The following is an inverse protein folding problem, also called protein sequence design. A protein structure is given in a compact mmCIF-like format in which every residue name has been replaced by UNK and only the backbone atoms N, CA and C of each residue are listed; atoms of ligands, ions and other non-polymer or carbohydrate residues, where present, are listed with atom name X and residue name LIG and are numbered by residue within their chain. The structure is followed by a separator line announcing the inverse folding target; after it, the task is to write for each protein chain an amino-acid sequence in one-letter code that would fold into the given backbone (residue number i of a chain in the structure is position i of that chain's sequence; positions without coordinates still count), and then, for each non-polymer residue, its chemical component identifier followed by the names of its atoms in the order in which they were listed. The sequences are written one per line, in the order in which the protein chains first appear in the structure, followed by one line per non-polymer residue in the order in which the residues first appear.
data_IF_464074721911
#
_entry.id   IF_464074721911
#
_cell.length_a   1.000
_cell.length_b   1.000
_cell.length_c   1.000
_cell.angle_alpha   90.00
_cell.angle_beta   90.00
_cell.angle_gamma   90.00
#
_symmetry.space_group_name_H-M   'P 1'
#
loop_
_entity.id
_entity.type
_entity.pdbx_description
1 polymer ?
#
# COMPACT_ATOMS: atom_id res chain seq x y z
N UNK A 1 44.13 -51.07 29.50
CA UNK A 1 42.99 -50.16 30.25
C UNK A 1 43.31 -49.01 30.19
N UNK A 2 44.81 -47.84 30.12
CA UNK A 2 44.41 -46.28 30.15
C UNK A 2 43.68 -46.10 28.81
N UNK A 3 43.68 -47.03 27.57
CA UNK A 3 42.70 -46.61 26.54
C UNK A 3 41.10 -46.42 26.70
N UNK A 4 40.45 -47.04 27.45
CA UNK A 4 39.42 -47.46 27.80
C UNK A 4 38.69 -46.50 29.01
N UNK A 5 39.45 -46.20 29.79
CA UNK A 5 39.58 -45.16 30.41
C UNK A 5 39.58 -43.75 30.23
N UNK A 6 40.27 -43.13 29.16
CA UNK A 6 40.22 -42.33 28.38
C UNK A 6 38.55 -42.17 27.27
N UNK A 7 38.13 -43.25 26.80
CA UNK A 7 37.56 -43.52 26.39
C UNK A 7 35.86 -42.51 27.80
N UNK A 8 35.94 -43.91 28.15
CA UNK A 8 34.57 -43.58 29.55
C UNK A 8 34.72 -41.56 29.77
N UNK A 9 36.14 -41.09 30.29
CA UNK A 9 35.81 -39.59 30.04
C UNK A 9 35.53 -38.97 28.99
N UNK A 10 36.01 -39.15 28.57
CA UNK A 10 34.65 -38.19 26.67
C UNK A 10 33.75 -38.62 26.84
N UNK A 11 33.29 -39.83 27.10
CA UNK A 11 31.56 -39.80 27.03
C UNK A 11 30.74 -38.96 28.34
N UNK A 12 31.98 -38.90 29.56
CA UNK A 12 30.73 -38.46 30.31
C UNK A 12 31.29 -37.02 30.53
N UNK A 13 32.07 -36.44 29.68
CA UNK A 13 32.23 -35.15 29.05
C UNK A 13 31.37 -34.51 28.26
N UNK A 14 30.69 -35.33 27.50
CA UNK A 14 29.82 -35.49 26.09
C UNK A 14 29.06 -35.22 27.16
N UNK A 15 27.99 -36.06 28.16
CA UNK A 15 27.38 -36.46 28.98
C UNK A 15 26.95 -34.70 29.74
N UNK A 16 27.92 -34.57 30.24
CA UNK A 16 27.75 -33.47 31.21
C UNK A 16 27.71 -32.16 30.60
N UNK A 17 27.97 -31.98 29.00
CA UNK A 17 27.80 -30.54 28.18
C UNK A 17 26.36 -31.00 27.83
N UNK A 18 26.02 -32.14 27.13
CA UNK A 18 24.63 -32.07 26.92
C UNK A 18 23.73 -31.91 27.70
N UNK A 19 23.55 -32.15 28.97
CA UNK A 19 22.74 -31.71 30.08
C UNK A 19 22.96 -30.83 30.51
N UNK A 20 24.41 -29.71 30.56
CA UNK A 20 24.72 -28.74 30.98
C UNK A 20 23.56 -27.57 29.33
N UNK A 21 23.63 -27.97 28.03
CA UNK A 21 23.01 -27.21 27.27
C UNK A 21 21.03 -27.48 27.78
N UNK A 22 20.87 -28.82 28.07
CA UNK A 22 19.53 -29.09 27.69
C UNK A 22 18.82 -27.85 29.22
N UNK A 23 19.52 -27.99 30.35
CA UNK A 23 19.02 -27.12 31.56
C UNK A 23 19.06 -25.73 30.80
N UNK A 24 20.36 -25.05 30.27
CA UNK A 24 20.28 -23.95 30.02
C UNK A 24 19.47 -23.74 28.62
N UNK A 25 18.86 -24.52 28.39
CA UNK A 25 17.92 -24.25 26.74
C UNK A 25 16.41 -24.27 27.62
N UNK A 26 16.38 -25.19 28.44
CA UNK A 26 14.59 -24.64 29.43
C UNK A 26 14.74 -23.82 29.68
N UNK A 27 16.09 -22.91 30.79
CA UNK A 27 15.87 -21.79 31.31
C UNK A 27 15.58 -20.53 30.76
N UNK A 28 16.14 -21.02 29.18
CA UNK A 28 15.74 -20.02 28.29
C UNK A 28 14.46 -19.69 27.94
N UNK A 29 13.82 -20.88 28.27
CA UNK A 29 11.81 -21.63 27.56
C UNK A 29 11.16 -20.91 28.78
N UNK A 30 11.72 -20.59 29.79
CA UNK A 30 11.09 -19.76 31.07
C UNK A 30 11.18 -18.56 30.56
N UNK A 31 12.22 -17.85 30.52
CA UNK A 31 12.37 -16.61 30.62
C UNK A 31 11.19 -15.75 29.62
N UNK A 32 10.45 -14.50 30.54
CA UNK A 32 9.31 -13.62 29.76
C UNK A 32 9.94 -13.16 28.85
N UNK A 33 9.23 -12.69 28.03
CA UNK A 33 9.42 -11.77 27.05
C UNK A 33 9.24 -10.39 27.30
N UNK A 34 10.25 -9.31 26.77
CA UNK A 34 10.44 -8.16 26.95
C UNK A 34 9.25 -7.48 25.85
N UNK A 35 8.64 -6.50 26.00
CA UNK A 35 8.12 -5.28 24.94
C UNK A 35 9.27 -5.30 23.96
N UNK A 36 8.39 -5.52 22.70
CA UNK A 36 9.09 -5.47 21.55
C UNK A 36 9.43 -3.46 21.23
N UNK A 37 10.61 -3.90 20.62
CA UNK A 37 10.97 -2.50 19.73
C UNK A 37 10.53 -2.05 18.34
N UNK A 38 9.56 -1.74 18.26
CA UNK A 38 8.57 -1.67 17.16
C UNK A 38 9.98 -0.18 15.87
N UNK A 39 9.76 -0.46 14.64
CA UNK A 39 10.25 0.61 13.91
C UNK A 39 9.24 0.10 12.77
N UNK A 40 8.16 1.61 12.46
CA UNK A 40 7.61 1.56 11.21
C UNK A 40 8.44 2.61 10.58
N UNK A 41 8.26 2.27 9.47
CA UNK A 41 8.46 3.46 8.69
C UNK A 41 7.74 3.35 7.72
N UNK A 42 7.90 4.94 7.85
CA UNK A 42 6.23 5.33 6.76
C UNK A 42 7.16 6.65 5.28
N UNK A 43 6.47 6.37 4.58
CA UNK A 43 7.15 7.19 3.52
C UNK A 43 6.27 8.39 3.46
N UNK A 44 6.12 9.86 3.89
CA UNK A 44 5.50 11.42 4.07
C UNK A 44 4.93 11.06 5.11
N UNK A 45 3.65 11.70 5.30
CA UNK A 45 2.61 11.78 6.17
C UNK A 45 1.82 10.58 6.59
N UNK A 46 1.73 9.15 6.10
CA UNK A 46 1.04 8.11 5.82
C UNK A 46 1.45 7.45 7.13
N UNK A 47 0.50 7.70 7.94
CA UNK A 47 0.50 6.62 9.44
C UNK A 47 -0.67 6.15 9.79
N UNK A 48 -0.43 4.96 8.35
CA UNK A 48 -2.04 4.02 8.31
C UNK A 48 -1.94 2.91 9.66
N UNK A 49 -1.06 2.94 9.82
CA UNK A 49 -0.99 1.96 11.13
C UNK A 49 0.45 2.55 12.32
N UNK A 50 -0.12 2.64 13.55
CA UNK A 50 0.91 2.93 14.82
C UNK A 50 1.04 1.80 15.49
N UNK A 51 2.49 2.22 16.35
CA UNK A 51 2.78 1.17 17.55
C UNK A 51 2.31 0.40 18.43
N UNK A 52 1.30 1.50 18.55
CA UNK A 52 -0.21 1.43 19.95
C UNK A 52 -0.95 0.22 18.91
N UNK A 53 -1.51 1.09 17.81
CA UNK A 53 -2.76 -0.06 17.53
C UNK A 53 -2.06 -1.23 16.43
N UNK A 54 -0.63 -1.75 16.40
CA UNK A 54 -0.59 -2.38 15.82
C UNK A 54 0.01 -3.72 17.01
N UNK A 55 0.19 -3.24 18.44
CA UNK A 55 0.70 -4.16 19.64
C UNK A 55 -1.05 -4.26 19.88
N UNK A 56 -1.80 -3.40 19.87
CA UNK A 56 -3.34 -3.56 20.77
C UNK A 56 -3.79 -4.19 19.63
N UNK A 57 -3.54 -4.79 18.53
CA UNK A 57 -3.84 -6.17 17.24
C UNK A 57 -3.57 -7.08 17.31
N UNK A 58 -1.84 -6.87 18.12
CA UNK A 58 -1.46 -8.20 17.97
C UNK A 58 -1.83 -9.36 19.44
N UNK A 59 -2.48 -8.19 20.75
CA UNK A 59 -2.82 -8.71 21.81
C UNK A 59 -4.11 -9.19 21.41
N UNK A 60 -5.23 -8.61 20.84
CA UNK A 60 -6.22 -8.99 20.57
C UNK A 60 -6.30 -10.45 19.93
N UNK A 61 -5.52 -10.73 19.08
CA UNK A 61 -5.11 -12.06 18.32
C UNK A 61 -4.54 -13.12 18.94
N UNK A 62 -4.15 -12.33 20.71
CA UNK A 62 -3.69 -13.69 21.02
C UNK A 62 -2.28 -13.99 21.03
N UNK A 63 -1.57 -13.17 20.44
CA UNK A 63 -0.18 -13.58 19.64
C UNK A 63 0.83 -12.85 20.64
N UNK A 64 0.58 -11.87 21.51
CA UNK A 64 1.23 -11.40 22.60
C UNK A 64 0.80 -11.49 23.64
N UNK A 65 0.87 -11.14 25.18
CA UNK A 65 0.27 -10.86 26.28
C UNK A 65 1.16 -10.45 27.05
N UNK A 66 0.66 -10.09 27.99
CA UNK A 66 2.07 -9.51 29.78
C UNK A 66 2.49 -10.88 30.16
N UNK A 67 3.53 -10.80 30.20
CA UNK A 67 4.54 -12.25 30.77
C UNK A 67 4.46 -13.29 30.34
N UNK A 68 4.55 -13.36 28.97
CA UNK A 68 4.67 -14.42 27.97
C UNK A 68 5.49 -15.28 28.34
N UNK A 69 5.63 -16.35 28.35
CA UNK A 69 7.22 -17.11 28.34
C UNK A 69 7.63 -16.88 26.77
N UNK A 70 8.67 -17.17 26.81
CA UNK A 70 9.52 -17.80 25.52
C UNK A 70 9.28 -18.53 24.76
N UNK A 71 8.40 -19.84 25.64
CA UNK A 71 7.86 -21.15 24.87
C UNK A 71 6.78 -20.48 24.12
N UNK A 72 6.37 -20.25 24.37
CA UNK A 72 4.26 -19.49 23.80
C UNK A 72 4.76 -18.08 22.43
N UNK A 73 6.09 -18.19 22.65
CA UNK A 73 6.28 -16.90 21.56
C UNK A 73 6.60 -17.37 20.49
N UNK A 74 5.65 -17.26 19.35
CA UNK A 74 5.78 -17.74 17.61
C UNK A 74 6.01 -16.16 16.94
N UNK A 75 6.86 -16.02 16.62
CA UNK A 75 7.63 -15.70 15.55
C UNK A 75 7.14 -15.23 14.11
N UNK A 76 7.30 -16.53 13.92
CA UNK A 76 6.64 -16.83 12.75
C UNK A 76 5.18 -16.45 12.55
N UNK A 77 4.40 -16.84 13.23
CA UNK A 77 3.35 -16.90 13.35
C UNK A 77 2.71 -15.18 13.52
N UNK A 78 3.69 -14.35 14.02
CA UNK A 78 3.88 -12.84 14.53
C UNK A 78 3.59 -11.75 12.95
N UNK A 79 4.69 -12.47 12.12
CA UNK A 79 5.41 -11.94 11.05
C UNK A 79 4.37 -12.27 10.02
N UNK A 80 4.39 -13.52 10.33
CA UNK A 80 2.91 -13.71 9.47
C UNK A 80 1.67 -13.20 9.24
N UNK A 81 1.20 -12.62 10.40
CA UNK A 81 0.08 -12.16 11.30
C UNK A 81 0.15 -10.61 10.39
N UNK A 82 1.43 -9.98 10.95
CA UNK A 82 1.52 -8.52 10.49
C UNK A 82 1.39 -8.38 8.77
N UNK A 83 2.04 -9.69 8.00
CA UNK A 83 2.29 -9.77 6.85
C UNK A 83 1.14 -9.74 5.78
N UNK A 84 0.14 -10.19 6.11
CA UNK A 84 -0.99 -10.31 6.11
C UNK A 84 -2.16 -8.36 6.08
N UNK A 85 -1.99 -8.17 6.83
CA UNK A 85 -2.16 -6.78 6.66
C UNK A 85 -2.48 -5.62 5.50
N UNK A 86 -2.92 -4.98 4.91
CA UNK A 86 -3.25 -4.56 3.79
C UNK A 86 -2.44 -3.62 3.66
N UNK A 87 -1.97 -2.98 4.44
CA UNK A 87 -1.38 -1.30 4.78
C UNK A 87 0.17 -1.76 5.05
N UNK A 88 0.51 -2.88 5.22
CA UNK A 88 1.85 -3.55 5.35
C UNK A 88 2.54 -3.88 3.88
N UNK A 89 3.54 -3.07 3.66
CA UNK A 89 4.33 -3.36 2.43
C UNK A 89 5.68 -4.86 2.67
N UNK A 90 6.24 -4.73 3.72
CA UNK A 90 7.58 -5.73 4.15
C UNK A 90 7.24 -5.63 5.87
N UNK A 91 7.76 -6.93 6.60
CA UNK A 91 7.48 -6.76 7.95
C UNK A 91 8.92 -8.20 8.28
N UNK A 92 9.40 -7.20 8.98
CA UNK A 92 10.60 -8.47 9.74
C UNK A 92 10.24 -8.60 11.00
N UNK A 93 10.36 -9.19 11.62
CA UNK A 93 10.33 -10.04 13.07
C UNK A 93 11.23 -10.96 13.56
N UNK A 94 12.19 -10.63 14.34
CA UNK A 94 13.27 -11.18 14.81
C UNK A 94 13.67 -10.94 16.17
N UNK A 95 14.31 -11.64 17.38
CA UNK A 95 15.06 -11.77 18.54
C UNK A 95 16.57 -11.73 18.52
N UNK A 96 16.56 -11.25 19.67
CA UNK A 96 18.06 -10.90 19.88
C UNK A 96 18.38 -11.76 21.09
N UNK A 97 19.85 -12.09 21.57
CA UNK A 97 20.31 -12.49 22.80
C UNK A 97 19.67 -11.48 23.75
N UNK A 98 18.91 -12.36 24.89
CA UNK A 98 18.40 -11.57 25.85
C UNK A 98 16.76 -11.09 25.80
N UNK A 99 16.24 -11.99 25.29
CA UNK A 99 14.88 -11.97 25.07
C UNK A 99 14.00 -10.93 24.23
N UNK A 100 14.87 -9.85 23.80
CA UNK A 100 14.35 -8.34 22.98
C UNK A 100 14.55 -8.87 21.52
N UNK A 101 13.26 -8.38 21.48
CA UNK A 101 12.48 -8.74 19.78
C UNK A 101 12.23 -7.40 19.29
N UNK A 102 12.16 -7.71 18.09
CA UNK A 102 12.20 -6.18 17.00
C UNK A 102 11.27 -6.78 15.98
N UNK A 103 10.12 -5.68 15.60
CA UNK A 103 9.32 -5.41 14.81
C UNK A 103 10.19 -4.46 13.80
N UNK A 104 10.20 -4.78 12.48
CA UNK A 104 10.40 -3.74 11.81
C UNK A 104 9.32 -3.79 10.70
N UNK A 105 8.57 -2.94 10.16
CA UNK A 105 7.51 -2.93 9.34
C UNK A 105 7.80 -2.09 8.46
N UNK A 106 7.61 -1.67 7.05
CA UNK A 106 7.40 -0.87 6.14
C UNK A 106 6.12 -0.77 5.28
N UNK A 107 5.29 0.58 5.43
CA UNK A 107 3.97 0.83 5.03
C UNK A 107 3.58 1.12 3.60
N UNK A 108 2.44 0.55 3.22
CA UNK A 108 2.64 1.24 2.17
C UNK A 108 2.33 2.25 1.64
N UNK A 109 2.51 2.58 0.47
CA UNK A 109 2.69 3.97 -0.13
C UNK A 109 1.06 4.57 -0.80
N UNK A 110 -0.21 5.39 -0.29
CA UNK A 110 -1.35 4.81 -1.27
C UNK A 110 -1.17 6.14 -2.38
N UNK A 111 -1.30 5.98 -3.68
CA UNK A 111 -1.58 6.95 -4.33
C UNK A 111 -3.07 7.01 -5.06
N UNK A 112 -4.02 6.42 -4.61
CA UNK A 112 -5.19 6.58 -4.85
C UNK A 112 -6.48 6.01 -3.97
N UNK A 113 -7.47 7.21 -4.06
CA UNK A 113 -8.56 6.65 -2.75
C UNK A 113 -9.70 6.52 -4.04
N UNK A 114 -10.59 5.13 -4.12
CA UNK A 114 -11.35 4.42 -4.65
C UNK A 114 -12.91 4.45 -3.88
N UNK A 115 -13.62 5.49 -4.31
CA UNK A 115 -15.37 5.29 -4.12
C UNK A 115 -16.01 4.06 -5.05
N UNK A 116 -16.59 3.06 -4.65
CA UNK A 116 -17.40 2.27 -5.67
C UNK A 116 -18.90 2.40 -5.37
N UNK A 117 -19.57 1.96 -6.70
CA UNK A 117 -20.96 2.25 -6.49
C UNK A 117 -21.49 1.11 -5.40
N UNK A 118 -20.90 0.11 -5.07
CA UNK A 118 -21.39 -0.74 -3.86
C UNK A 118 -20.91 0.07 -2.51
N UNK A 119 -20.57 1.45 -2.16
CA UNK A 119 -20.19 2.01 -0.88
C UNK A 119 -19.38 2.03 -0.55
N UNK A 120 -18.33 0.79 -1.22
CA UNK A 120 -16.97 0.92 -0.64
C UNK A 120 -15.88 1.57 -0.54
N UNK A 121 -14.89 2.13 -0.01
CA UNK A 121 -13.92 2.63 0.29
C UNK A 121 -12.66 2.37 0.37
N UNK A 122 -12.00 1.96 -0.60
CA UNK A 122 -10.15 1.67 -0.15
C UNK A 122 -9.25 2.40 -0.93
N UNK A 123 -8.22 1.89 -0.64
CA UNK A 123 -7.11 2.57 -1.30
C UNK A 123 -6.02 1.75 -2.46
N UNK A 124 -5.44 2.01 -2.81
CA UNK A 124 -4.41 1.49 -3.85
C UNK A 124 -2.90 2.17 -3.89
N UNK A 125 -1.87 1.31 -3.82
CA UNK A 125 -0.76 1.65 -3.69
C UNK A 125 -0.04 2.21 -4.64
N UNK A 126 1.59 2.28 -4.05
CA UNK A 126 1.93 2.54 -5.62
C UNK A 126 2.97 1.07 -6.79
N UNK A 127 2.43 0.25 -5.92
CA UNK A 127 2.64 -1.24 -6.22
C UNK A 127 1.48 -2.06 -6.69
N UNK A 128 0.32 -1.17 -6.53
CA UNK A 128 -0.54 -1.57 -7.54
C UNK A 128 -1.74 -2.71 -6.49
N UNK A 129 -1.52 -2.45 -4.95
CA UNK A 129 -1.90 -3.03 -4.04
C UNK A 129 -3.28 -2.51 -3.46
N UNK A 130 -4.41 -2.84 -3.40
CA UNK A 130 -5.56 -2.49 -2.32
C UNK A 130 -4.90 -2.57 -0.97
N UNK A 131 -5.25 -1.45 -0.58
CA UNK A 131 -5.36 -1.16 0.86
C UNK A 131 -6.76 -0.82 1.51
N UNK A 132 -6.87 -1.24 2.97
CA UNK A 132 -8.30 -0.79 3.32
C UNK A 132 -7.52 0.94 3.81
N UNK A 133 -9.31 1.17 4.50
CA UNK A 133 -9.05 2.65 4.94
C UNK A 133 -8.70 2.02 6.56
N UNK A 134 -7.77 3.19 7.10
CA UNK A 134 -6.78 3.28 8.31
C UNK A 134 -8.55 4.37 8.91
N UNK A 135 -8.59 4.29 10.50
CA UNK A 135 -9.09 5.00 11.01
C UNK A 135 -8.45 6.60 11.95
N UNK A 136 -7.30 5.91 11.54
CA UNK A 136 -6.03 6.70 12.27
C UNK A 136 -5.52 7.94 11.25
N UNK A 137 -6.09 7.69 9.95
CA UNK A 137 -5.47 8.37 8.71
C UNK A 137 -6.15 8.46 7.35
N UNK A 138 -6.45 9.80 6.93
CA UNK A 138 -6.76 9.73 5.73
C UNK A 138 -5.68 10.12 4.47
N UNK A 139 -5.20 9.38 3.92
CA UNK A 139 -4.23 9.93 3.02
C UNK A 139 -4.68 10.76 2.00
N UNK A 140 -4.00 12.02 1.61
CA UNK A 140 -3.89 13.15 0.73
C UNK A 140 -3.65 13.17 -0.30
N UNK A 141 -4.39 11.77 -1.29
CA UNK A 141 -4.05 11.13 -2.77
C UNK A 141 -5.35 11.39 -3.43
N UNK A 142 -5.44 11.38 -5.10
CA UNK A 142 -5.83 11.40 -6.28
C UNK A 142 -7.29 10.56 -6.17
N UNK A 143 -8.56 10.91 -5.97
CA UNK A 143 -9.80 10.42 -5.26
C UNK A 143 -10.44 10.40 -6.68
N UNK A 144 -11.18 8.69 -6.85
CA UNK A 144 -11.62 8.28 -8.03
C UNK A 144 -12.96 7.88 -7.51
N UNK A 145 -14.28 8.15 -8.34
CA UNK A 145 -15.64 8.04 -8.21
C UNK A 145 -16.59 7.79 -9.21
N UNK A 146 -18.16 7.49 -9.45
CA UNK A 146 -18.72 7.54 -10.52
C UNK A 146 -18.57 5.74 -10.55
N UNK A 147 -19.01 5.28 -11.66
CA UNK A 147 -19.37 4.16 -11.98
C UNK A 147 -18.29 3.13 -11.84
N UNK A 148 -17.17 3.07 -10.72
CA UNK A 148 -16.76 1.85 -10.57
C UNK A 148 -16.96 1.04 -9.97
N UNK A 149 -16.98 -0.26 -11.06
CA UNK A 149 -17.29 -1.48 -10.00
C UNK A 149 -16.67 -2.56 -9.73
N UNK A 150 -15.53 -2.28 -9.43
CA UNK A 150 -14.41 -2.79 -8.94
C UNK A 150 -14.45 -3.40 -7.39
N UNK A 151 -14.86 -4.10 -6.79
CA UNK A 151 -14.56 -4.42 -5.43
C UNK A 151 -13.19 -4.78 -5.11
N UNK A 152 -13.09 -4.44 -3.37
CA UNK A 152 -11.93 -4.50 -2.85
C UNK A 152 -12.02 -5.72 -2.72
N UNK A 153 -10.15 -6.06 -2.85
CA UNK A 153 -9.61 -7.33 -3.31
C UNK A 153 -8.48 -7.25 -2.88
N UNK A 154 -8.08 -8.74 -2.40
CA UNK A 154 -6.41 -9.32 -2.10
C UNK A 154 -5.50 -9.23 -3.63
N UNK A 155 -6.11 -8.47 -4.40
CA UNK A 155 -5.18 -9.15 -4.96
C UNK A 155 -4.90 -7.82 -5.77
N UNK A 156 -3.51 -7.99 -6.41
CA UNK A 156 -2.33 -6.97 -7.22
C UNK A 156 -3.16 -6.76 -8.43
N UNK A 157 -3.45 -4.86 -9.10
CA UNK A 157 -3.61 -4.53 -10.20
C UNK A 157 -2.88 -5.74 -11.43
N UNK A 158 -1.64 -5.56 -10.84
CA UNK A 158 -0.84 -6.85 -11.85
C UNK A 158 -1.21 -8.27 -12.45
N UNK A 159 -2.09 -8.46 -11.29
CA UNK A 159 -2.47 -9.81 -11.79
C UNK A 159 -3.57 -9.80 -12.63
N UNK A 160 -4.87 -8.59 -12.31
CA UNK A 160 -5.34 -8.30 -12.99
C UNK A 160 -5.13 -7.88 -14.56
N UNK A 161 -3.46 -7.30 -14.37
CA UNK A 161 -3.54 -6.71 -16.13
C UNK A 161 -3.14 -7.80 -16.93
N UNK A 162 -2.49 -8.80 -15.89
CA UNK A 162 -1.91 -10.20 -16.66
C UNK A 162 -3.20 -11.07 -17.15
N UNK A 163 -4.33 -10.76 -17.20
CA UNK A 163 -5.02 -11.61 -17.26
C UNK A 163 -6.79 -10.68 -18.25
N UNK A 164 -6.37 -10.98 -19.21
CA UNK A 164 -7.17 -10.24 -20.46
C UNK A 164 -8.54 -10.62 -20.24
N UNK A 165 -8.79 -11.33 -19.93
CA UNK A 165 -10.77 -11.58 -19.65
C UNK A 165 -10.79 -10.23 -18.45
N UNK A 166 -10.52 -9.80 -17.31
CA UNK A 166 -10.35 -9.13 -16.39
C UNK A 166 -9.72 -7.47 -16.69
N UNK A 167 -9.01 -7.39 -17.75
CA UNK A 167 -8.79 -6.42 -18.25
C UNK A 167 -10.10 -5.92 -18.86
N UNK A 168 -10.95 -6.34 -19.17
CA UNK A 168 -12.35 -5.75 -20.41
C UNK A 168 -13.58 -5.60 -18.97
N UNK A 169 -13.91 -6.00 -17.62
CA UNK A 169 -14.56 -5.95 -16.87
C UNK A 169 -13.71 -5.12 -16.07
N UNK A 170 -12.85 -4.93 -15.52
CA UNK A 170 -12.44 -4.17 -14.68
C UNK A 170 -11.76 -3.01 -15.02
N UNK A 171 -11.85 -1.78 -14.38
CA UNK A 171 -11.71 -0.57 -14.57
C UNK A 171 -9.91 -0.20 -13.67
N UNK A 172 -10.04 -0.84 -12.72
CA UNK A 172 -8.90 -0.95 -11.68
C UNK A 172 -7.33 -0.69 -12.57
N UNK A 173 -7.07 -1.18 -13.27
CA UNK A 173 -5.79 -1.00 -13.92
C UNK A 173 -5.82 0.32 -14.76
N UNK A 174 -7.04 0.67 -15.16
CA UNK A 174 -6.77 2.44 -15.76
C UNK A 174 -6.84 3.26 -14.47
N UNK A 175 -7.46 2.59 -13.78
CA UNK A 175 -6.93 3.86 -12.23
C UNK A 175 -5.94 4.12 -12.19
N UNK A 176 -5.43 2.71 -11.36
CA UNK A 176 -3.55 2.75 -10.89
C UNK A 176 -2.54 3.52 -12.52
N UNK A 177 -3.16 3.05 -13.52
CA UNK A 177 -2.22 3.65 -14.61
C UNK A 177 -2.85 5.52 -14.34
N UNK A 178 -3.76 6.21 -14.71
CA UNK A 178 -3.99 7.57 -14.00
C UNK A 178 -2.88 8.21 -12.74
N UNK A 179 -3.36 6.66 -11.63
CA UNK A 179 -3.03 7.27 -10.11
C UNK A 179 -1.64 7.53 -10.40
N UNK A 180 -1.07 6.91 -11.13
CA UNK A 180 0.44 6.40 -10.90
C UNK A 180 1.23 7.56 -11.74
N UNK A 181 0.72 7.97 -13.11
CA UNK A 181 0.95 8.70 -13.37
C UNK A 181 1.07 10.63 -13.13
N UNK A 182 -0.21 10.56 -12.43
CA UNK A 182 -0.71 12.03 -11.85
C UNK A 182 0.16 12.23 -10.45
N UNK A 183 0.56 11.02 -9.59
CA UNK A 183 1.08 10.99 -8.63
C UNK A 183 2.40 11.80 -8.68
N UNK A 184 3.61 11.02 -9.88
CA UNK A 184 4.78 11.38 -10.38
C UNK A 184 4.75 12.81 -10.51
N UNK A 185 3.99 13.59 -11.15
CA UNK A 185 4.01 14.70 -11.79
C UNK A 185 3.59 16.16 -10.89
N UNK A 186 4.66 16.90 -10.87
CA UNK A 186 4.32 17.86 -9.53
C UNK A 186 3.15 18.89 -10.09
N UNK A 187 3.46 19.07 -11.34
CA UNK A 187 2.29 19.76 -11.80
C UNK A 187 0.68 19.61 -11.63
N UNK A 188 0.20 18.08 -12.10
CA UNK A 188 -0.75 17.23 -12.48
C UNK A 188 -1.55 16.85 -11.18
N UNK A 189 -0.66 16.61 -10.02
CA UNK A 189 -0.60 16.12 -8.26
C UNK A 189 -1.23 17.36 -8.34
N UNK A 190 -0.80 18.81 -8.12
CA UNK A 190 -1.56 19.89 -7.75
C UNK A 190 -3.13 20.35 -8.89
N UNK A 191 -2.68 19.86 -9.69
CA UNK A 191 -4.18 20.30 -10.26
C UNK A 191 -4.90 19.22 -10.55
N UNK A 192 -5.26 17.98 -10.49
CA UNK A 192 -6.34 17.06 -10.34
C UNK A 192 -6.29 16.66 -9.06
N UNK A 193 -7.58 16.96 -8.18
CA UNK A 193 -8.09 16.62 -6.97
C UNK A 193 -9.22 15.17 -7.78
N UNK A 194 -9.52 15.05 -8.61
CA UNK A 194 -10.50 14.11 -8.17
C UNK A 194 -10.93 13.73 -9.92
N UNK A 195 -11.07 12.53 -9.98
CA UNK A 195 -11.56 11.50 -11.47
C UNK A 195 -12.90 10.37 -11.18
N UNK A 196 -13.84 11.31 -12.07
CA UNK A 196 -14.96 10.82 -12.00
C UNK A 196 -15.15 9.66 -13.49
N UNK A 197 -15.65 8.27 -13.33
CA UNK A 197 -15.45 7.40 -14.10
C UNK A 197 -17.03 7.53 -14.59
N UNK A 198 -17.86 7.75 -15.89
CA UNK A 198 -18.90 7.69 -16.35
C UNK A 198 -19.38 6.35 -16.95
N UNK A 199 -20.79 6.13 -16.68
CA UNK A 199 -20.96 4.80 -17.18
C UNK A 199 -20.78 4.46 -18.65
N UNK A 200 -20.45 5.41 -19.39
CA UNK A 200 -19.47 5.00 -20.81
C UNK A 200 -18.00 4.15 -20.68
N UNK A 201 -17.55 4.51 -19.51
CA UNK A 201 -16.51 4.02 -19.34
C UNK A 201 -15.35 5.20 -19.69
N UNK A 202 -15.64 6.58 -20.16
CA UNK A 202 -14.73 7.52 -19.98
C UNK A 202 -14.01 8.42 -18.46
N UNK A 203 -13.10 8.29 -18.32
CA UNK A 203 -12.91 9.18 -17.25
C UNK A 203 -12.93 10.67 -17.46
N UNK A 204 -13.23 11.68 -16.74
CA UNK A 204 -13.28 12.79 -16.21
C UNK A 204 -12.34 13.57 -15.15
N UNK A 205 -11.44 13.89 -15.03
CA UNK A 205 -10.40 14.67 -14.52
C UNK A 205 -11.41 15.88 -13.82
N UNK A 206 -11.49 16.26 -12.67
CA UNK A 206 -11.98 17.57 -11.97
C UNK A 206 -10.83 17.92 -11.39
N UNK A 207 -10.18 19.09 -11.77
CA UNK A 207 -9.32 19.95 -11.25
C UNK A 207 -9.60 20.92 -10.18
N UNK A 208 -8.55 20.72 -9.48
CA UNK A 208 -8.87 21.65 -7.87
C UNK A 208 -8.52 23.09 -8.28
N UNK A 209 -8.45 23.45 -9.78
CA UNK A 209 -8.45 25.17 -10.09
C UNK A 209 -9.10 25.39 -11.02
N UNK A 210 -10.07 26.07 -11.23
CA UNK A 210 -11.50 26.52 -12.49
C UNK A 210 -12.30 25.30 -12.27
N UNK A 211 -13.24 25.87 -12.63
CA UNK A 211 -14.32 25.12 -13.01
C UNK A 211 -14.49 23.93 -14.10
N UNK A 212 -13.75 24.02 -14.84
CA UNK A 212 -14.03 23.08 -16.04
C UNK A 212 -13.53 21.86 -15.59
N UNK A 213 -14.41 20.75 -16.70
CA UNK A 213 -14.22 19.63 -16.21
C UNK A 213 -13.37 19.00 -18.05
N UNK A 214 -12.48 18.06 -17.48
CA UNK A 214 -11.54 17.62 -18.24
C UNK A 214 -11.98 16.27 -19.02
N UNK A 215 -12.02 15.93 -19.64
CA UNK A 215 -12.57 14.64 -21.16
C UNK A 215 -11.76 14.19 -20.90
N UNK A 216 -10.73 12.90 -19.86
CA UNK A 216 -10.23 12.21 -20.59
C UNK A 216 -9.87 11.16 -21.79
N UNK A 217 -11.05 10.56 -21.43
CA UNK A 217 -11.80 9.44 -22.17
C UNK A 217 -11.16 7.92 -21.32
N UNK A 218 -10.77 6.92 -22.19
CA UNK A 218 -9.61 5.97 -21.64
C UNK A 218 -8.44 6.03 -21.25
N UNK A 219 -8.16 5.06 -20.46
CA UNK A 219 -6.93 4.67 -19.95
C UNK A 219 -5.90 3.14 -19.99
N UNK A 220 -5.94 3.18 -21.66
CA UNK A 220 -5.92 1.17 -21.71
C UNK A 220 -4.22 1.10 -21.88
N UNK A 221 -3.26 2.49 -22.07
CA UNK A 221 -2.16 2.02 -22.20
C UNK A 221 -1.15 3.30 -21.41
N UNK A 222 -0.35 2.72 -21.23
CA UNK A 222 0.71 4.15 -20.57
C UNK A 222 1.09 5.25 -21.90
N UNK A 223 1.27 4.54 -22.84
CA UNK A 223 1.75 5.30 -24.01
C UNK A 223 0.37 6.46 -23.99
N UNK A 224 -0.51 6.35 -24.71
CA UNK A 224 -1.80 6.98 -24.53
C UNK A 224 -2.34 7.87 -23.30
N UNK A 225 -2.19 7.62 -22.14
CA UNK A 225 -1.76 8.28 -20.93
C UNK A 225 -1.03 9.32 -20.79
N UNK A 226 0.42 9.18 -21.09
CA UNK A 226 1.39 10.29 -21.40
C UNK A 226 0.85 10.90 -22.94
N UNK A 227 0.79 10.47 -23.65
CA UNK A 227 0.52 11.48 -24.61
C UNK A 227 -0.69 12.39 -24.68
N UNK A 228 -2.04 12.28 -23.70
CA UNK A 228 -3.05 12.43 -23.18
C UNK A 228 -2.66 14.14 -22.19
N UNK A 229 -1.84 13.19 -20.89
CA UNK A 229 -1.28 14.42 -20.29
C UNK A 229 -0.25 15.45 -20.85
N UNK A 230 0.47 15.01 -21.62
CA UNK A 230 1.14 16.24 -22.05
C UNK A 230 0.64 16.73 -22.99
N UNK A 231 -0.38 16.89 -23.48
CA UNK A 231 -1.21 17.52 -24.49
C UNK A 231 -1.92 18.49 -23.48
N UNK A 232 -2.33 18.11 -22.26
CA UNK A 232 -2.92 18.48 -21.46
C UNK A 232 -2.21 19.90 -20.39
N UNK A 233 -0.85 19.04 -20.44
CA UNK A 233 -0.12 19.96 -19.46
C UNK A 233 0.12 21.27 -20.55
N UNK A 234 0.70 21.08 -21.41
CA UNK A 234 0.69 21.93 -22.62
C UNK A 234 -0.65 23.23 -23.02
N UNK A 235 -1.39 22.32 -22.77
CA UNK A 235 -2.83 23.76 -22.73
C UNK A 235 -3.09 24.36 -22.08
N UNK A 236 -2.74 23.62 -20.73
CA UNK A 236 -2.36 24.52 -18.83
C UNK A 236 -1.29 25.65 -18.97
N UNK A 237 0.23 25.02 -19.92
CA UNK A 237 0.98 26.48 -19.60
C UNK A 237 0.97 27.39 -20.91
N UNK A 238 0.49 26.73 -21.69
CA UNK A 238 0.47 28.16 -23.05
C UNK A 238 -0.71 28.33 -23.54
N UNK A 239 -2.03 27.49 -23.37
CA UNK A 239 -3.04 27.68 -23.88
C UNK A 239 -4.01 28.71 -22.59
N UNK A 240 -3.95 28.25 -21.82
CA UNK A 240 -5.00 29.10 -20.46
C UNK A 240 -4.94 30.31 -20.77
N UNK A 241 -3.14 30.42 -20.16
CA UNK A 241 -2.88 32.30 -20.54
C UNK A 241 -3.34 33.13 -21.02
N UNK A 242 -3.24 32.67 -22.70
CA UNK A 242 -4.14 33.81 -23.81
C UNK A 242 -5.80 33.25 -23.94
N UNK A 243 -6.34 32.06 -23.43
CA UNK A 243 -7.33 31.81 -23.59
C UNK A 243 -8.67 32.30 -22.19
N UNK A 244 -7.88 32.56 -20.96
CA UNK A 244 -8.66 32.75 -19.64
C UNK A 244 -9.25 31.44 -19.56
N UNK A 245 -9.37 31.70 -18.25
CA UNK A 245 -9.43 29.93 -17.12
C UNK A 245 -10.76 30.01 -16.82
N UNK A 246 -11.43 30.69 -17.52
CA UNK A 246 -13.18 30.66 -17.23
C UNK A 246 -13.99 30.79 -18.93
N UNK A 247 -13.32 30.71 -19.97
CA UNK A 247 -13.47 30.43 -20.73
C UNK A 247 -14.22 29.12 -21.61
N UNK A 248 -13.89 28.23 -20.93
CA UNK A 248 -13.98 27.09 -21.07
C UNK A 248 -14.58 26.06 -19.94
N UNK A 249 -16.28 25.70 -20.41
CA UNK A 249 -16.55 24.85 -19.53
C UNK A 249 -16.05 23.06 -19.28
N UNK A 250 -15.66 22.73 -20.32
CA UNK A 250 -15.00 21.29 -20.61
C UNK A 250 -13.34 21.69 -21.94
N UNK A 251 -12.94 20.85 -21.38
CA UNK A 251 -11.38 20.56 -21.86
C UNK A 251 -11.26 19.15 -22.60
N UNK A 252 -11.41 18.52 -23.91
CA UNK A 252 -11.41 17.18 -23.90
C UNK A 252 -10.12 16.77 -24.80
N UNK A 253 -9.66 16.11 -24.26
CA UNK A 253 -8.08 15.20 -24.21
C UNK A 253 -8.55 13.73 -24.69
N UNK A 254 -9.56 13.26 -25.33
CA UNK A 254 -10.34 12.30 -25.42
C UNK A 254 -9.74 11.71 -26.77
N UNK A 255 -9.15 12.41 -27.23
CA UNK A 255 -9.15 12.79 -29.12
C UNK A 255 -7.65 12.52 -29.42
N UNK A 256 -7.44 11.71 -30.27
CA UNK A 256 -5.93 11.63 -30.59
C UNK A 256 -5.56 12.48 -31.19
N UNK A 257 -4.09 13.45 -31.07
CA UNK A 257 -3.69 14.54 -32.26
C UNK A 257 -4.36 16.22 -31.43
N UNK A 258 -5.75 16.11 -30.91
CA UNK A 258 -6.04 17.72 -30.66
C UNK A 258 -6.79 17.60 -28.76
N UNK A 259 -6.69 18.47 -28.79
CA UNK A 259 -7.89 19.11 -27.93
C UNK A 259 -9.01 19.73 -28.27
N UNK A 260 -10.42 19.61 -27.65
CA UNK A 260 -11.61 20.09 -28.33
C UNK A 260 -12.05 20.50 -27.08
N UNK A 261 -12.14 21.92 -27.09
CA UNK A 261 -12.83 22.78 -26.12
C UNK A 261 -14.26 22.95 -26.04
N UNK A 262 -15.19 23.19 -25.04
CA UNK A 262 -16.31 23.36 -25.10
C UNK A 262 -16.37 24.87 -24.35
N UNK A 263 -16.99 26.28 -25.04
CA UNK A 263 -17.22 27.39 -24.72
C UNK A 263 -18.13 27.06 -23.56
N UNK A 264 -18.26 27.72 -22.02
CA UNK A 264 -19.24 28.03 -21.18
C UNK A 264 -20.19 28.78 -21.83
N UNK A 265 -21.47 28.96 -21.20
CA UNK A 265 -22.52 29.80 -21.83
C UNK A 265 -22.80 30.36 -20.32
N UNK A 266 -21.43 31.56 -20.00
CA UNK A 266 -21.74 32.62 -18.88
C UNK A 266 -22.06 33.52 -20.06
#
# INVERSE_FOLDING_TARGET
MKKWLRIVLWILLAAGVTTALIFSYQQEQKKKIKNPKISIHVEGENTFLTEKELWDRLKFNSLVFDGQDNKTFNIEKIERTISRMTEVKNVKVFKNIGNRWFVKIELRKPIARIFNIYGQSYYIDEDGFMMNRSNLHTARVLIFSGFIKDKFSSKSVAQIINNDSLKSIKKIDEIYRISNYVCKDTLLSKLIGQVYLKKNGDFILIPLVGDQKIVFGSAYSEQKISEKFDRLRIFYEEGMPYEGWDKYDEISVKYEGQIVCRKGNK
#
